data_IF_011546698728
#
_entry.id   IF_011546698728
#
_cell.length_a   1.000
_cell.length_b   1.000
_cell.length_c   1.000
_cell.angle_alpha   90.00
_cell.angle_beta   90.00
_cell.angle_gamma   90.00
#
_symmetry.space_group_name_H-M   'P 1'
#
loop_
_entity.id
_entity.type
_entity.pdbx_description
1 polymer ?
#
# COMPACT_ATOMS: atom_id res chain seq x y z
N UNK A 1 27.56 -4.38 -14.96
CA UNK A 1 27.68 -5.53 -14.24
C UNK A 1 26.77 -4.09 -13.05
N UNK A 2 25.43 -4.62 -12.81
CA UNK A 2 24.98 -3.88 -11.81
C UNK A 2 25.15 -4.69 -10.26
N UNK A 3 25.70 -4.04 -9.33
CA UNK A 3 25.99 -4.28 -8.49
C UNK A 3 24.48 -4.58 -7.47
N UNK A 4 24.14 -5.51 -7.12
CA UNK A 4 23.10 -6.21 -6.24
C UNK A 4 23.79 -5.31 -5.37
N UNK A 5 23.06 -4.20 -4.70
CA UNK A 5 22.12 -3.51 -3.52
C UNK A 5 20.75 -3.77 -2.84
N UNK A 6 20.62 -4.87 -2.29
CA UNK A 6 20.66 -4.97 -0.42
C UNK A 6 19.74 -5.00 0.05
N UNK A 7 19.82 -6.06 0.47
CA UNK A 7 17.84 -5.94 1.40
C UNK A 7 18.07 -4.70 2.41
N UNK A 8 16.77 -4.17 2.56
CA UNK A 8 16.28 -3.52 3.41
C UNK A 8 16.40 -4.91 4.93
N UNK A 9 17.59 -4.65 5.20
CA UNK A 9 17.64 -5.22 6.86
C UNK A 9 16.97 -4.42 8.25
N UNK A 10 16.49 -5.03 9.22
CA UNK A 10 15.85 -4.74 10.07
C UNK A 10 16.63 -3.76 11.20
N UNK A 11 17.75 -3.08 11.25
CA UNK A 11 19.10 -2.85 11.51
C UNK A 11 19.47 -1.52 11.76
N UNK A 12 19.32 -0.55 10.30
CA UNK A 12 20.04 0.43 10.24
C UNK A 12 19.20 1.41 9.91
N UNK A 13 18.92 2.55 9.97
CA UNK A 13 17.85 4.14 9.55
C UNK A 13 18.37 4.25 8.03
N UNK A 14 18.19 3.10 7.13
CA UNK A 14 18.78 3.55 5.67
C UNK A 14 17.23 4.11 5.62
N UNK A 15 17.58 5.36 4.54
CA UNK A 15 16.42 5.70 3.73
C UNK A 15 15.64 5.48 2.64
N UNK A 16 15.27 4.35 3.28
CA UNK A 16 14.71 3.45 1.78
C UNK A 16 13.10 4.01 2.12
N UNK A 17 12.68 4.79 3.00
CA UNK A 17 11.15 5.03 3.33
C UNK A 17 11.00 6.55 3.47
N UNK A 18 12.34 7.71 3.98
CA UNK A 18 11.86 9.02 4.34
C UNK A 18 12.81 9.48 3.67
N UNK A 19 12.37 11.13 3.29
CA UNK A 19 13.77 12.25 2.70
C UNK A 19 12.65 12.85 2.11
N UNK A 20 13.71 13.51 1.30
CA UNK A 20 13.30 15.14 0.61
C UNK A 20 14.00 14.94 -1.06
N UNK A 21 14.62 13.46 -1.20
CA UNK A 21 15.23 13.57 -2.63
C UNK A 21 13.58 12.40 -3.24
N UNK A 22 13.11 13.04 -4.25
CA UNK A 22 11.78 12.43 -5.06
C UNK A 22 12.49 10.72 -5.88
N UNK A 23 13.94 11.04 -6.40
CA UNK A 23 14.34 9.58 -6.71
C UNK A 23 13.91 8.65 -5.96
N UNK A 24 14.22 8.76 -4.50
CA UNK A 24 14.23 7.67 -3.73
C UNK A 24 13.02 6.80 -3.66
N UNK A 25 12.08 7.63 -3.78
CA UNK A 25 10.56 6.74 -4.32
C UNK A 25 10.10 6.36 -5.57
N UNK A 26 11.34 6.60 -6.74
CA UNK A 26 11.42 6.08 -8.06
C UNK A 26 11.87 4.38 -8.21
N UNK A 27 13.04 5.00 -7.50
CA UNK A 27 14.40 3.61 -7.52
C UNK A 27 13.61 2.68 -6.49
N UNK A 28 12.43 2.81 -4.99
CA UNK A 28 12.60 2.40 -4.20
C UNK A 28 11.31 1.19 -4.87
N UNK A 29 11.26 0.04 -4.36
CA UNK A 29 10.23 -1.00 -4.59
C UNK A 29 9.93 -0.80 -6.14
N UNK A 30 10.93 -0.81 -7.00
CA UNK A 30 10.52 -1.12 -8.37
C UNK A 30 9.32 0.17 -9.18
N UNK A 31 8.90 1.37 -8.63
CA UNK A 31 7.75 2.15 -9.08
C UNK A 31 7.67 2.11 -10.38
N UNK A 32 9.39 2.27 -11.01
CA UNK A 32 9.42 2.84 -12.07
C UNK A 32 9.31 1.37 -13.06
N UNK A 33 8.90 0.33 -12.69
CA UNK A 33 8.20 -0.67 -13.78
C UNK A 33 6.84 -0.06 -14.31
N UNK A 34 6.30 0.35 -12.99
CA UNK A 34 5.16 0.86 -13.37
C UNK A 34 4.42 1.84 -14.85
N UNK A 35 5.91 2.28 -15.02
CA UNK A 35 6.33 3.37 -16.10
C UNK A 35 6.37 2.56 -17.88
N UNK A 36 6.76 0.84 -17.46
CA UNK A 36 7.20 -0.09 -19.23
C UNK A 36 6.08 -0.23 -19.34
N UNK A 37 6.49 -0.57 -20.95
CA UNK A 37 5.49 -0.81 -22.01
C UNK A 37 4.88 -1.89 -21.26
N UNK A 38 5.14 -3.50 -20.35
CA UNK A 38 4.80 -4.44 -19.81
C UNK A 38 3.83 -4.27 -19.04
N UNK A 39 3.75 -2.98 -17.94
CA UNK A 39 2.43 -2.81 -17.72
C UNK A 39 1.66 -1.57 -18.38
N UNK A 40 1.76 -0.81 -18.73
CA UNK A 40 1.42 0.30 -19.78
C UNK A 40 0.28 -0.03 -20.65
N UNK A 41 1.01 -1.25 -20.86
CA UNK A 41 -0.36 -2.18 -22.18
C UNK A 41 -1.97 -2.39 -21.64
N UNK A 42 -1.90 -2.25 -20.19
CA UNK A 42 -2.99 -2.92 -19.73
C UNK A 42 -3.69 -1.06 -19.17
N UNK A 43 -3.49 -0.32 -19.85
CA UNK A 43 -4.18 0.58 -19.91
C UNK A 43 -4.06 1.02 -20.96
N UNK A 44 -5.89 1.26 -21.29
CA UNK A 44 -6.18 2.11 -22.66
C UNK A 44 -5.75 3.69 -22.67
N UNK A 45 -4.71 3.47 -23.51
CA UNK A 45 -4.61 4.93 -23.89
C UNK A 45 -3.25 5.05 -22.92
N UNK A 46 -2.48 4.43 -21.90
CA UNK A 46 -1.46 4.44 -21.09
C UNK A 46 -1.77 5.19 -20.14
N UNK A 47 -1.32 5.00 -18.73
CA UNK A 47 -1.24 5.68 -17.34
C UNK A 47 -0.26 6.68 -16.60
N UNK A 48 -0.41 7.80 -16.36
CA UNK A 48 0.42 8.21 -15.19
C UNK A 48 0.91 7.66 -14.04
N UNK A 49 2.31 7.51 -13.49
CA UNK A 49 2.38 6.74 -12.54
C UNK A 49 3.04 8.23 -11.46
N UNK A 50 1.95 8.55 -10.11
CA UNK A 50 2.42 9.42 -9.38
C UNK A 50 3.31 9.00 -8.38
N UNK A 51 4.75 8.91 -7.82
CA UNK A 51 5.08 8.34 -6.93
C UNK A 51 5.64 9.60 -6.17
N UNK A 52 4.92 9.44 -4.88
CA UNK A 52 5.02 10.32 -3.49
C UNK A 52 5.78 10.00 -3.24
N UNK A 53 7.26 11.29 -2.54
CA UNK A 53 7.95 10.54 -1.65
C UNK A 53 7.61 11.47 -0.30
N UNK A 54 7.44 10.97 0.81
CA UNK A 54 7.33 11.10 2.39
C UNK A 54 8.81 11.76 3.04
N UNK A 55 8.71 12.81 3.52
CA UNK A 55 9.43 13.47 3.90
C UNK A 55 10.03 12.59 5.12
N UNK A 56 9.37 12.13 6.31
CA UNK A 56 10.01 11.05 7.14
C UNK A 56 9.04 9.73 6.99
N UNK A 57 7.95 9.27 7.35
CA UNK A 57 7.56 7.88 6.60
C UNK A 57 5.90 8.15 6.96
N UNK A 58 4.93 7.23 5.66
CA UNK A 58 3.86 7.46 6.33
C UNK A 58 3.05 7.15 7.34
N UNK A 59 3.44 6.24 8.59
CA UNK A 59 3.17 5.81 9.55
C UNK A 59 3.30 7.36 10.60
N UNK A 60 3.87 8.59 10.03
CA UNK A 60 3.90 9.34 10.92
C UNK A 60 3.19 9.87 11.51
N UNK A 61 2.33 9.80 12.81
CA UNK A 61 1.32 10.26 13.54
C UNK A 61 1.62 12.07 14.11
N UNK A 62 2.86 12.36 13.56
CA UNK A 62 3.31 13.50 13.99
C UNK A 62 4.21 13.65 15.10
N UNK A 63 4.41 12.20 16.02
CA UNK A 63 5.65 12.12 16.97
C UNK A 63 6.84 11.75 16.08
N UNK A 64 7.15 11.68 14.84
CA UNK A 64 8.50 11.34 14.20
C UNK A 64 8.47 9.44 14.42
N UNK A 65 7.65 8.99 15.07
CA UNK A 65 7.95 7.35 15.04
C UNK A 65 7.08 7.03 14.21
N UNK A 66 7.13 5.68 13.74
CA UNK A 66 6.57 4.31 13.29
C UNK A 66 5.41 4.34 13.95
N UNK A 67 3.86 4.40 14.03
CA UNK A 67 2.81 4.66 14.39
C UNK A 67 1.13 3.92 14.23
N UNK A 68 1.18 2.53 14.38
CA UNK A 68 -0.25 1.22 14.43
C UNK A 68 -1.34 2.19 15.30
N UNK A 69 -1.89 3.51 14.78
CA UNK A 69 -2.93 4.19 15.07
C UNK A 69 -3.94 4.21 14.13
N UNK A 70 -3.57 3.68 12.88
CA UNK A 70 -3.60 4.11 11.79
C UNK A 70 -3.80 5.80 11.30
N UNK A 71 -3.73 6.69 12.00
CA UNK A 71 -3.05 8.49 11.64
C UNK A 71 -1.98 8.58 10.55
N UNK A 72 -1.88 9.32 10.10
CA UNK A 72 -0.53 9.59 9.26
C UNK A 72 -1.17 11.38 9.23
N UNK A 73 0.22 12.14 9.58
CA UNK A 73 0.36 13.13 9.64
C UNK A 73 0.71 13.99 7.96
N UNK A 74 0.71 13.02 7.31
CA UNK A 74 0.24 13.12 5.59
C UNK A 74 -0.70 13.35 4.52
N UNK A 75 -1.86 12.66 5.25
CA UNK A 75 -3.01 12.26 4.64
C UNK A 75 -3.11 13.17 3.87
N UNK A 76 -3.78 14.38 4.82
CA UNK A 76 -4.39 15.59 3.71
C UNK A 76 -3.26 15.99 2.56
N UNK A 77 -1.88 16.77 2.69
CA UNK A 77 -1.18 16.35 1.94
C UNK A 77 -0.95 15.73 0.69
N UNK A 78 -0.51 14.60 1.08
CA UNK A 78 -1.22 13.41 -0.34
C UNK A 78 -2.29 14.01 -0.52
N UNK A 79 -3.18 13.86 -0.38
CA UNK A 79 -4.40 14.28 -0.60
C UNK A 79 -4.66 15.54 -2.19
N UNK A 80 -4.20 16.32 -1.17
CA UNK A 80 -4.06 17.83 -2.02
C UNK A 80 -3.04 17.30 -3.04
N UNK A 81 -1.91 16.86 -2.84
CA UNK A 81 -1.04 16.33 -4.44
C UNK A 81 -1.21 15.82 -5.31
N UNK A 82 -2.21 14.72 -4.49
CA UNK A 82 -2.63 13.79 -5.88
C UNK A 82 -3.69 15.12 -6.89
N UNK A 83 -4.86 15.44 -5.68
CA UNK A 83 -5.67 16.26 -6.83
C UNK A 83 -4.92 17.60 -7.50
N UNK A 84 -4.45 18.05 -6.76
CA UNK A 84 -3.38 19.08 -7.60
C UNK A 84 -2.95 18.73 -9.23
N UNK A 85 -2.39 17.24 -9.33
CA UNK A 85 -1.76 16.37 -10.11
C UNK A 85 -2.14 16.43 -11.17
N UNK A 86 -3.79 15.74 -10.66
CA UNK A 86 -5.15 15.35 -11.68
C UNK A 86 -5.70 16.38 -11.73
N UNK A 87 -5.83 17.39 -11.34
CA UNK A 87 -6.24 18.97 -12.32
C UNK A 87 -5.38 19.69 -13.19
N UNK A 88 -4.27 19.43 -12.87
CA UNK A 88 -3.06 20.17 -13.37
C UNK A 88 -2.73 19.18 -15.22
N UNK A 89 -3.69 18.09 -15.36
CA UNK A 89 -3.26 17.57 -16.62
C UNK A 89 -4.83 16.81 -16.98
N UNK A 90 -5.48 17.94 -17.88
CA UNK A 90 -6.38 17.70 -18.81
C UNK A 90 -7.55 16.05 -19.17
N UNK A 91 -6.34 15.34 -19.64
CA UNK A 91 -6.24 14.23 -20.16
C UNK A 91 -6.12 12.75 -19.21
N UNK A 92 -6.17 13.20 -17.67
CA UNK A 92 -6.35 12.36 -16.95
C UNK A 92 -8.18 12.08 -16.22
N UNK A 93 -8.58 11.17 -16.93
CA UNK A 93 -9.18 10.47 -15.97
C UNK A 93 -9.64 10.12 -14.71
N UNK A 94 -10.52 11.42 -14.18
CA UNK A 94 -10.36 11.67 -12.33
C UNK A 94 -10.79 10.53 -12.07
N UNK A 95 -12.23 9.69 -12.88
CA UNK A 95 -13.13 8.58 -12.25
C UNK A 95 -11.85 7.19 -12.37
N UNK A 96 -10.67 7.37 -12.53
CA UNK A 96 -10.05 5.86 -12.74
C UNK A 96 -8.34 6.53 -12.04
N UNK A 97 -8.60 7.06 -10.71
CA UNK A 97 -7.37 6.91 -9.77
C UNK A 97 -7.34 6.07 -9.10
N UNK A 98 -5.91 5.13 -9.41
CA UNK A 98 -5.77 4.29 -8.45
C UNK A 98 -4.81 4.08 -7.53
N UNK A 99 -4.72 3.75 -6.78
CA UNK A 99 -4.12 3.73 -5.25
C UNK A 99 -3.02 2.34 -4.83
N UNK A 100 -1.70 2.54 -4.87
CA UNK A 100 -1.14 1.37 -4.05
C UNK A 100 0.59 2.16 -3.48
N UNK A 101 0.92 0.78 -3.00
CA UNK A 101 2.07 1.15 -1.85
C UNK A 101 2.39 0.09 -1.47
N UNK A 102 3.74 -0.24 -1.09
CA UNK A 102 4.01 -1.44 -0.32
C UNK A 102 4.66 -1.35 1.39
N UNK A 103 4.08 -2.28 2.03
CA UNK A 103 4.66 -1.73 3.64
C UNK A 103 3.93 -0.33 4.17
N UNK A 104 4.86 -0.17 4.26
CA UNK A 104 4.66 1.83 4.74
C UNK A 104 4.21 2.57 4.01
N UNK A 105 3.92 2.45 2.64
CA UNK A 105 3.17 2.48 1.23
C UNK A 105 2.06 1.90 1.71
N UNK A 106 1.84 0.49 2.12
CA UNK A 106 0.88 0.07 2.38
C UNK A 106 -0.46 0.43 3.09
N UNK A 107 0.61 0.83 4.21
CA UNK A 107 -0.71 1.22 5.33
C UNK A 107 -0.76 2.93 4.40
N UNK A 108 -0.11 3.54 3.78
CA UNK A 108 -0.73 4.76 3.81
C UNK A 108 -1.11 4.72 2.19
N UNK A 109 -1.90 3.49 1.50
CA UNK A 109 -2.86 3.02 0.77
C UNK A 109 -4.18 2.80 1.19
N UNK A 110 -4.19 2.11 2.36
CA UNK A 110 -5.13 1.91 3.77
C UNK A 110 -5.50 3.09 4.20
N UNK A 111 -4.85 3.60 4.51
CA UNK A 111 -4.73 5.14 5.09
C UNK A 111 -5.55 6.00 4.23
N UNK A 112 -5.39 6.07 3.13
CA UNK A 112 -5.65 7.30 1.65
C UNK A 112 -7.21 6.40 1.65
N UNK A 113 -7.10 5.23 1.60
CA UNK A 113 -8.83 5.02 0.82
C UNK A 113 -9.97 4.76 2.02
N UNK A 114 -9.80 4.78 3.37
CA UNK A 114 -10.20 5.06 4.60
C UNK A 114 -10.78 6.10 5.08
N UNK A 115 -10.25 7.14 4.69
CA UNK A 115 -10.16 8.43 4.63
C UNK A 115 -11.18 9.55 3.64
N UNK A 116 -10.58 8.72 2.27
CA UNK A 116 -11.12 9.25 1.11
C UNK A 116 -12.30 8.10 -0.01
N UNK A 117 -12.82 7.54 0.52
CA UNK A 117 -13.47 6.11 0.28
C UNK A 117 -14.13 6.10 -1.19
N UNK A 118 -14.62 7.43 -1.47
CA UNK A 118 -15.01 7.63 -2.76
C UNK A 118 -14.30 8.31 -4.10
N UNK A 119 -12.97 8.54 -3.88
CA UNK A 119 -11.74 8.58 -4.52
C UNK A 119 -11.37 8.05 -5.71
N UNK A 120 -11.12 7.25 -4.95
CA UNK A 120 -10.05 5.81 -5.94
C UNK A 120 -10.85 5.14 -6.55
N UNK A 121 -10.67 4.52 -7.72
CA UNK A 121 -11.47 3.56 -8.50
C UNK A 121 -11.08 2.16 -8.09
N UNK A 122 -9.82 2.06 -7.29
CA UNK A 122 -9.17 0.65 -6.93
C UNK A 122 -7.95 0.39 -5.94
N UNK A 123 -7.75 0.47 -5.30
CA UNK A 123 -6.60 0.19 -4.37
C UNK A 123 -5.54 -1.33 -4.54
N UNK A 124 -4.01 -1.45 -4.52
CA UNK A 124 -3.66 -2.53 -4.33
C UNK A 124 -2.76 -2.75 -2.92
N UNK A 125 -2.91 -2.87 -2.10
CA UNK A 125 -1.89 -2.11 -0.88
C UNK A 125 -0.57 -4.19 -0.77
N UNK A 126 0.47 -3.32 -0.68
CA UNK A 126 1.15 -4.73 -0.66
C UNK A 126 2.09 -4.94 0.78
N UNK A 127 1.79 -5.98 1.56
CA UNK A 127 2.58 -6.35 2.63
C UNK A 127 2.42 -5.20 3.37
N UNK A 128 0.57 -4.35 3.75
CA UNK A 128 0.42 -3.20 4.18
C UNK A 128 0.47 -3.84 5.66
N UNK A 129 0.62 -2.57 6.38
CA UNK A 129 0.96 -2.84 8.01
C UNK A 129 -0.05 -1.47 8.83
N UNK A 130 -1.59 -1.20 8.23
CA UNK A 130 -2.67 -0.95 8.68
C UNK A 130 -3.32 -2.09 9.74
N UNK A 131 -2.93 -1.61 10.97
CA UNK A 131 -3.65 -2.62 11.88
C UNK A 131 -5.05 -2.85 12.06
N UNK A 132 -5.60 -4.35 12.64
CA UNK A 132 -7.02 -4.30 12.09
C UNK A 132 -7.71 -3.71 13.58
N UNK A 133 -6.91 -3.01 14.54
CA UNK A 133 -7.73 -2.00 15.76
C UNK A 133 -7.87 -0.73 15.14
N UNK A 134 -7.62 -0.32 14.28
CA UNK A 134 -7.28 1.27 13.39
C UNK A 134 -8.34 0.55 12.64
N UNK A 135 -8.66 -0.23 11.95
CA UNK A 135 -9.52 -0.62 11.31
C UNK A 135 -11.07 -0.30 11.50
N UNK A 136 -11.64 0.56 11.77
CA UNK A 136 -13.07 0.25 12.56
C UNK A 136 -14.58 -0.43 11.21
N UNK A 137 -15.26 -0.61 12.14
CA UNK A 137 -16.44 -1.26 11.58
C UNK A 137 -17.28 -0.02 9.94
N UNK A 138 -17.16 0.88 10.39
CA UNK A 138 -17.79 2.20 9.78
C UNK A 138 -16.54 2.19 8.60
N UNK A 139 -15.51 2.46 8.41
CA UNK A 139 -14.04 2.17 8.01
C UNK A 139 -14.61 0.90 6.45
N UNK A 140 -14.72 -0.16 6.97
CA UNK A 140 -14.91 -1.13 6.11
C UNK A 140 -16.27 -1.18 5.68
N UNK A 141 -17.34 -0.68 6.38
CA UNK A 141 -18.48 -0.55 5.55
C UNK A 141 -18.17 0.41 4.68
N UNK A 142 -17.09 1.54 4.43
CA UNK A 142 -17.28 2.74 3.26
C UNK A 142 -16.44 2.36 2.48
N UNK A 143 -15.17 1.78 2.07
CA UNK A 143 -14.38 0.86 0.97
C UNK A 143 -15.06 -0.25 0.87
N UNK A 144 -15.71 -1.37 1.06
CA UNK A 144 -15.92 -2.84 1.26
C UNK A 144 -16.79 -2.58 -0.46
N UNK A 145 -17.06 -1.52 -1.12
CA UNK A 145 -17.89 -1.73 -2.29
C UNK A 145 -16.26 -1.10 -3.63
N UNK A 146 -15.28 -1.15 -3.15
CA UNK A 146 -14.01 -0.45 -3.73
C UNK A 146 -13.38 -2.08 -4.10
N UNK A 147 -13.20 -1.94 -5.43
CA UNK A 147 -11.78 -3.12 -5.84
C UNK A 147 -10.68 -2.49 -4.86
N UNK A 148 -10.53 -3.97 -3.99
CA UNK A 148 -9.24 -4.01 -3.72
C UNK A 148 -8.26 -5.28 -4.04
N UNK A 149 -7.10 -4.89 -4.04
CA UNK A 149 -6.11 -6.57 -4.28
C UNK A 149 -5.34 -6.57 -3.08
N UNK A 150 -5.25 -7.41 -1.93
CA UNK A 150 -3.91 -7.04 -1.37
C UNK A 150 -3.32 -8.53 -1.75
N UNK A 151 -1.86 -7.86 -1.39
CA UNK A 151 -0.53 -9.29 -1.91
C UNK A 151 0.44 -9.31 -0.79
N UNK A 152 0.42 -10.52 -0.29
CA UNK A 152 1.22 -10.29 1.18
C UNK A 152 2.13 -11.91 1.50
N UNK A 153 3.44 -12.15 1.92
CA UNK A 153 4.03 -13.23 1.69
C UNK A 153 3.73 -13.82 3.21
N UNK A 154 3.59 -15.02 3.31
CA UNK A 154 3.22 -15.72 4.83
C UNK A 154 4.88 -15.98 5.39
N UNK A 155 6.19 -15.57 5.02
CA UNK A 155 7.32 -15.16 5.70
C UNK A 155 7.71 -14.04 6.17
N UNK A 156 6.49 -12.80 5.86
CA UNK A 156 7.12 -11.63 5.82
C UNK A 156 7.76 -11.34 7.48
N UNK A 157 9.12 -10.75 7.23
CA UNK A 157 9.74 -10.92 8.35
C UNK A 157 9.33 -9.50 9.33
N UNK A 158 9.02 -8.62 7.97
CA UNK A 158 8.58 -6.98 9.24
C UNK A 158 7.15 -6.90 9.84
N UNK A 159 6.39 -7.16 8.74
CA UNK A 159 4.81 -7.59 8.91
C UNK A 159 4.01 -8.81 8.63
N UNK A 160 4.62 -9.29 10.32
CA UNK A 160 3.89 -10.78 10.39
C UNK A 160 2.79 -10.97 10.48
N UNK A 161 2.29 -11.23 9.20
CA UNK A 161 0.85 -11.36 9.01
C UNK A 161 0.53 -13.20 9.98
N UNK A 162 0.65 -13.97 10.72
CA UNK A 162 0.92 -15.33 11.00
C UNK A 162 2.14 -16.29 10.95
N UNK A 163 2.20 -17.69 11.54
CA UNK A 163 2.78 -18.38 11.24
C UNK A 163 2.45 -19.64 10.24
N UNK A 164 2.86 -20.79 10.26
CA UNK A 164 3.21 -21.85 9.45
C UNK A 164 3.00 -22.89 10.59
N UNK A 165 2.11 -23.85 11.03
CA UNK A 165 2.13 -24.58 11.69
C UNK A 165 2.26 -25.61 11.59
N UNK A 166 2.61 -27.01 12.07
CA UNK A 166 3.20 -28.32 12.55
C UNK A 166 2.25 -28.79 11.24
N UNK A 167 1.65 -29.09 11.04
CA UNK A 167 1.25 -29.49 9.73
C UNK A 167 1.23 -28.76 8.01
N UNK A 168 2.18 -27.21 7.86
CA UNK A 168 2.17 -26.51 6.79
C UNK A 168 1.82 -25.55 6.49
N UNK A 169 0.47 -25.66 7.07
CA UNK A 169 -1.22 -24.62 7.41
C UNK A 169 -0.64 -23.11 7.15
N UNK A 170 -0.90 -21.82 7.13
CA UNK A 170 -0.46 -21.32 7.15
C UNK A 170 -2.14 -20.37 8.65
N UNK A 171 -1.43 -19.96 9.11
CA UNK A 171 -2.50 -19.60 10.31
C UNK A 171 -2.54 -18.23 10.62
N UNK A 172 -3.18 -17.66 10.25
CA UNK A 172 -3.20 -15.79 10.55
C UNK A 172 -2.85 -15.28 11.57
N UNK A 173 -2.54 -14.05 12.35
CA UNK A 173 -2.55 -14.12 13.67
C UNK A 173 -3.72 -12.81 13.69
N UNK A 174 -4.64 -12.55 12.96
CA UNK A 174 -6.00 -11.44 12.88
C UNK A 174 -5.07 -10.47 12.62
N UNK A 175 -4.29 -10.11 12.18
CA UNK A 175 -4.08 -8.50 11.60
C UNK A 175 -3.85 -8.17 10.08
N UNK A 176 -3.34 -7.25 9.73
CA UNK A 176 -2.94 -6.51 8.42
C UNK A 176 -4.09 -7.23 7.52
N UNK A 177 -3.14 -7.38 6.30
CA UNK A 177 -3.89 -7.91 5.20
C UNK A 177 -4.43 -8.80 5.23
N UNK A 178 -4.53 -10.26 6.35
CA UNK A 178 -5.74 -11.28 6.00
C UNK A 178 -7.08 -11.20 6.36
N UNK A 179 -6.59 -9.93 7.85
CA UNK A 179 -7.80 -9.22 8.57
C UNK A 179 -8.55 -8.48 7.57
N UNK A 180 -8.15 -7.15 7.05
CA UNK A 180 -8.48 -6.42 6.22
C UNK A 180 -9.67 -7.38 5.29
N UNK A 181 -9.01 -8.20 4.90
CA UNK A 181 -9.51 -9.11 3.44
C UNK A 181 -10.15 -9.77 4.27
N UNK A 182 -10.94 -10.68 5.20
CA UNK A 182 -11.65 -11.38 5.89
C UNK A 182 -13.04 -10.17 6.37
N UNK A 183 -12.57 -9.21 7.09
CA UNK A 183 -13.84 -8.17 7.34
C UNK A 183 -14.50 -7.28 5.84
N UNK A 184 -13.51 -7.14 5.24
CA UNK A 184 -14.27 -6.68 3.86
C UNK A 184 -15.10 -7.70 2.89
N UNK A 185 -14.53 -8.97 2.87
CA UNK A 185 -15.55 -10.09 2.33
C UNK A 185 -16.66 -10.75 2.77
N UNK A 186 -16.64 -10.61 4.63
CA UNK A 186 -17.84 -10.94 5.64
C UNK A 186 -18.60 -9.40 5.80
N UNK A 187 -18.28 -8.10 5.43
CA UNK A 187 -19.44 -7.19 4.96
C UNK A 187 -19.77 -7.04 3.77
N UNK A 188 -19.59 -7.94 2.72
CA UNK A 188 -20.15 -8.16 1.33
C UNK A 188 -19.48 -7.75 0.14
N UNK A 189 -17.87 -7.12 0.20
CA UNK A 189 -17.43 -6.44 -0.57
C UNK A 189 -17.34 -7.66 -1.43
N UNK A 190 -17.66 -7.57 -2.79
CA UNK A 190 -17.52 -8.40 -3.83
C UNK A 190 -16.28 -7.96 -4.81
N UNK A 191 -15.26 -7.49 -4.73
CA UNK A 191 -14.39 -7.30 -5.42
C UNK A 191 -13.33 -7.09 -4.82
N UNK A 192 -12.76 -7.87 -3.37
CA UNK A 192 -11.63 -7.78 -2.80
C UNK A 192 -11.03 -9.20 -2.62
N UNK A 193 -9.82 -9.31 -2.93
CA UNK A 193 -8.65 -10.17 -3.68
C UNK A 193 -7.72 -10.00 -2.37
N UNK A 194 -6.98 -11.29 -2.32
CA UNK A 194 -5.96 -11.14 -1.40
C UNK A 194 -4.92 -12.72 -2.05
N UNK A 195 -3.88 -12.12 -2.97
CA UNK A 195 -2.44 -13.42 -2.84
C UNK A 195 -1.77 -13.51 -2.35
N UNK A 196 -1.63 -14.75 -1.44
CA UNK A 196 -0.85 -15.16 -0.61
C UNK A 196 0.16 -16.06 -0.89
N UNK A 197 1.34 -15.13 -0.72
CA UNK A 197 2.90 -15.98 -1.58
C UNK A 197 3.40 -16.55 -0.28
N UNK A 198 4.20 -17.76 -0.67
CA UNK A 198 4.85 -18.81 0.02
C UNK A 198 6.24 -17.80 0.68
N UNK A 199 6.41 -16.85 -0.35
CA UNK A 199 7.57 -16.15 0.03
C UNK A 199 8.01 -14.86 -0.66
N UNK A 200 8.29 -13.89 0.79
CA UNK A 200 8.97 -12.28 0.27
C UNK A 200 9.65 -12.33 -0.94
N UNK A 201 10.04 -12.96 -1.51
CA UNK A 201 10.35 -12.86 -3.30
C UNK A 201 9.25 -13.19 -3.75
N UNK A 202 8.57 -13.66 -4.12
CA UNK A 202 7.41 -13.96 -4.72
C UNK A 202 6.43 -12.26 -5.00
N UNK A 203 6.32 -11.60 -3.89
CA UNK A 203 5.92 -10.67 -3.70
C UNK A 203 6.25 -9.46 -5.03
#
# INVERSE_FOLDING_TARGET
>A
PLQRRGRCSSSTREPCEGGTDPRVALVGNKVVNLATDTVQQYFDGGAYVLAAQCPTMWMDNGSGQYTSDGTSKYTAALMELIKAYVNSNSDIDASRVYIGGCSNGGFMTMNMIVHYPKYFAAAYPVCEAYTNDALTDEMVESIKDMPIWFTHAKNDPTVKIGTIDEDGNFVSNGNYSPKAYERLTEAGGSDIHFSLFDDVHDT
#
